data_IF_785718327847
#
_entry.id   IF_785718327847
#
_cell.length_a   1.000
_cell.length_b   1.000
_cell.length_c   1.000
_cell.angle_alpha   90.00
_cell.angle_beta   90.00
_cell.angle_gamma   90.00
#
_symmetry.space_group_name_H-M   'P 1'
#
loop_
_entity.id
_entity.type
_entity.pdbx_description
1 polymer ?
#
# COMPACT_ATOMS: atom_id res chain seq x y z
N UNK A 1 5.88 2.52 28.40
CA UNK A 1 4.86 2.27 27.35
C UNK A 1 4.48 0.97 28.07
N UNK A 2 2.84 0.01 26.77
CA UNK A 2 2.75 -0.71 27.16
C UNK A 2 3.63 -2.09 26.68
N UNK A 3 4.42 -1.56 25.74
CA UNK A 3 5.62 -2.82 25.36
C UNK A 3 6.30 -2.95 26.69
N UNK A 4 6.33 -2.40 27.86
CA UNK A 4 7.01 -3.16 29.21
C UNK A 4 6.36 -3.78 29.58
N UNK A 5 5.17 -4.06 29.53
CA UNK A 5 4.46 -4.90 30.14
C UNK A 5 3.80 -5.98 29.59
N UNK A 6 4.24 -6.29 28.28
CA UNK A 6 4.26 -7.28 27.48
C UNK A 6 5.20 -8.72 28.12
N UNK A 7 5.27 -9.43 28.25
CA UNK A 7 6.20 -10.70 27.86
C UNK A 7 7.41 -10.03 28.50
N UNK A 8 8.64 -10.50 28.01
CA UNK A 8 10.47 -9.73 28.41
C UNK A 8 10.24 -8.90 28.50
N UNK A 9 9.20 -7.61 28.23
CA UNK A 9 9.42 -6.06 28.05
C UNK A 9 9.82 -5.73 26.63
N UNK A 10 10.32 -4.25 26.67
CA UNK A 10 10.38 -3.85 25.32
C UNK A 10 11.94 -4.38 24.61
N UNK A 11 11.35 -4.91 23.04
CA UNK A 11 12.74 -5.80 22.62
C UNK A 11 13.56 -5.17 21.79
N UNK A 12 12.89 -3.84 20.98
CA UNK A 12 13.07 -2.70 19.81
C UNK A 12 12.66 -1.37 20.21
N UNK A 13 13.50 0.19 19.65
CA UNK A 13 13.14 1.09 19.81
C UNK A 13 12.02 1.28 18.50
N UNK A 14 11.72 0.43 17.43
CA UNK A 14 11.52 0.75 16.53
C UNK A 14 11.04 -0.28 15.75
N UNK A 15 9.49 -0.54 15.22
CA UNK A 15 9.35 -1.71 14.52
C UNK A 15 8.76 -1.35 12.41
N UNK A 16 10.16 -2.23 11.90
CA UNK A 16 10.03 -2.47 10.78
C UNK A 16 8.81 -2.58 10.15
N UNK A 17 7.67 -2.04 9.71
CA UNK A 17 6.31 -2.35 8.70
C UNK A 17 6.11 -2.31 7.23
N UNK A 18 5.44 -2.77 6.70
CA UNK A 18 5.60 -3.49 4.95
C UNK A 18 4.84 -2.34 4.38
N UNK A 19 4.69 -2.18 3.58
CA UNK A 19 3.60 -1.35 2.64
C UNK A 19 2.72 -2.53 1.57
N UNK A 20 1.54 -2.42 2.40
CA UNK A 20 0.41 -3.23 2.13
C UNK A 20 -0.39 -2.62 0.76
N UNK A 21 -0.16 -3.27 -0.18
CA UNK A 21 -0.62 -2.81 -1.76
C UNK A 21 -1.81 -4.04 -2.39
N UNK A 22 -2.66 -2.89 -2.43
CA UNK A 22 -4.01 -3.72 -2.79
C UNK A 22 -4.61 -2.92 -4.57
N UNK A 23 -5.03 -3.89 -5.17
CA UNK A 23 -5.73 -3.74 -6.42
C UNK A 23 -7.34 -2.72 -6.28
N UNK A 24 -7.06 -1.55 -6.65
CA UNK A 24 -8.13 -0.65 -6.38
C UNK A 24 -9.27 -0.91 -7.80
N UNK A 25 -10.34 -0.64 -7.04
CA UNK A 25 -11.63 -0.61 -8.24
C UNK A 25 -11.77 0.64 -8.56
N UNK A 26 -12.52 0.96 -9.51
CA UNK A 26 -12.66 2.37 -10.45
C UNK A 26 -14.33 2.74 -9.70
N UNK A 27 -13.33 3.84 -8.49
CA UNK A 27 -14.80 4.41 -8.05
C UNK A 27 -16.09 4.90 -8.61
N UNK A 28 -15.83 5.67 -9.87
CA UNK A 28 -16.57 6.25 -10.77
C UNK A 28 -17.42 5.27 -11.49
N UNK A 29 -17.46 3.60 -11.07
CA UNK A 29 -18.15 2.26 -11.38
C UNK A 29 -19.72 2.49 -10.69
N UNK A 30 -19.39 2.97 -9.17
CA UNK A 30 -20.18 3.04 -7.85
C UNK A 30 -21.03 4.40 -7.78
N UNK A 31 -22.24 4.60 -6.94
CA UNK A 31 -23.06 5.63 -6.16
C UNK A 31 -21.94 5.83 -5.36
N UNK A 32 -21.24 5.42 -4.86
CA UNK A 32 -20.57 5.16 -3.06
C UNK A 32 -19.37 6.65 -3.08
N UNK A 33 -20.13 7.57 -1.89
CA UNK A 33 -18.39 8.24 -1.83
C UNK A 33 -17.40 8.17 -1.43
N UNK A 34 -16.49 7.71 -2.54
CA UNK A 34 -15.07 6.93 -2.29
C UNK A 34 -14.61 8.83 -2.75
N UNK A 35 -13.65 8.95 -1.29
CA UNK A 35 -12.91 10.29 -1.61
C UNK A 35 -11.88 10.10 -3.53
N UNK A 36 -11.74 10.96 -3.81
CA UNK A 36 -10.90 11.30 -5.14
C UNK A 36 -9.21 11.55 -4.83
N UNK A 37 -9.09 12.51 -3.65
CA UNK A 37 -8.02 12.61 -3.30
C UNK A 37 -8.02 12.57 -1.69
N UNK A 38 -6.79 13.00 -0.94
CA UNK A 38 -6.15 13.59 0.18
C UNK A 38 -5.40 14.61 0.09
N UNK A 39 -5.53 15.88 1.30
CA UNK A 39 -5.04 16.59 0.90
C UNK A 39 -3.10 16.63 0.87
N UNK A 40 -2.60 17.08 0.64
CA UNK A 40 -1.35 17.24 0.30
C UNK A 40 -0.70 17.19 -0.76
N UNK A 41 0.74 17.50 -1.21
CA UNK A 41 1.52 17.32 -2.21
C UNK A 41 1.98 16.26 -2.80
N UNK A 42 2.09 15.42 -1.95
CA UNK A 42 3.04 13.82 -2.71
C UNK A 42 1.84 13.24 -3.26
N UNK A 43 2.75 12.33 -4.56
CA UNK A 43 1.64 11.74 -5.37
C UNK A 43 1.07 10.48 -5.21
N UNK A 44 1.56 9.83 -3.92
CA UNK A 44 0.80 8.68 -3.04
C UNK A 44 -0.81 9.57 -2.70
N UNK A 45 -0.92 10.86 -2.05
CA UNK A 45 -2.36 11.08 -2.08
C UNK A 45 -3.46 11.26 -2.87
N UNK A 46 -2.47 11.33 -3.89
CA UNK A 46 -3.93 11.20 -4.77
C UNK A 46 -3.65 9.47 -5.48
N UNK A 47 -2.88 9.02 -5.94
CA UNK A 47 -2.68 7.40 -6.56
C UNK A 47 -3.28 6.78 -5.45
N UNK A 48 -3.97 6.43 -4.34
CA UNK A 48 -3.86 5.76 -3.04
C UNK A 48 -5.82 5.75 -3.15
N UNK A 49 -6.27 6.59 -4.59
CA UNK A 49 -7.80 6.86 -4.44
C UNK A 49 -7.98 6.42 -6.17
N UNK A 50 -7.19 6.39 -7.05
CA UNK A 50 -7.24 5.80 -8.24
C UNK A 50 -7.18 4.41 -8.62
N UNK A 51 -7.94 3.73 -9.95
CA UNK A 51 -8.19 2.60 -10.57
C UNK A 51 -6.51 2.31 -10.44
N UNK A 52 -6.42 1.09 -9.72
CA UNK A 52 -5.11 0.30 -10.38
C UNK A 52 -5.40 -1.11 -10.06
N UNK A 53 -5.86 -1.76 -11.60
CA UNK A 53 -6.19 -3.17 -12.07
C UNK A 53 -5.50 -3.72 -12.81
N UNK A 54 -3.96 -2.95 -12.71
CA UNK A 54 -3.05 -3.95 -13.67
C UNK A 54 -1.59 -3.23 -12.97
N UNK A 55 -0.56 -4.57 -13.28
CA UNK A 55 0.88 -4.82 -12.55
C UNK A 55 1.57 -2.99 -12.38
N UNK A 56 1.27 -2.30 -13.99
CA UNK A 56 1.90 -1.01 -13.59
C UNK A 56 1.48 0.08 -12.42
N UNK A 57 0.17 0.17 -12.89
CA UNK A 57 0.06 0.74 -11.69
C UNK A 57 -0.31 0.21 -10.21
N UNK A 58 0.04 -0.75 -9.57
CA UNK A 58 0.41 -1.59 -8.69
C UNK A 58 2.15 -0.70 -8.31
N UNK A 59 2.81 -1.21 -9.59
CA UNK A 59 4.47 -0.43 -9.29
C UNK A 59 4.46 0.78 -8.60
N UNK A 60 3.60 1.39 -9.59
CA UNK A 60 3.26 3.01 -8.91
C UNK A 60 2.41 3.11 -7.56
N UNK A 61 1.84 2.79 -6.99
CA UNK A 61 2.18 2.26 -5.48
C UNK A 61 2.65 2.94 -4.91
N UNK A 62 3.52 1.13 -4.89
CA UNK A 62 5.21 0.63 -4.32
C UNK A 62 5.40 2.08 -4.09
N UNK A 63 5.92 2.47 -5.79
CA UNK A 63 7.11 3.40 -5.49
C UNK A 63 6.66 4.74 -4.71
N UNK A 64 5.49 5.09 -4.88
CA UNK A 64 4.91 6.11 -4.33
C UNK A 64 4.67 6.17 -3.00
N UNK A 65 4.45 5.03 -2.54
CA UNK A 65 4.46 4.53 -0.94
C UNK A 65 6.11 4.13 -0.25
N UNK A 66 6.83 3.38 -1.05
CA UNK A 66 8.10 3.19 -0.60
C UNK A 66 8.82 5.14 -0.68
N UNK A 67 8.82 5.78 -1.61
CA UNK A 67 9.27 7.46 -1.32
C UNK A 67 8.84 7.84 -0.31
N UNK A 68 7.59 8.19 -0.13
CA UNK A 68 6.63 8.79 1.10
C UNK A 68 6.73 8.03 2.49
N UNK A 69 6.97 6.92 2.38
CA UNK A 69 7.49 5.95 3.88
C UNK A 69 8.44 5.43 4.36
N UNK A 70 9.55 5.05 3.38
CA UNK A 70 10.63 4.38 3.04
C UNK A 70 10.23 2.98 3.55
N UNK A 71 9.51 2.39 2.99
CA UNK A 71 9.03 0.96 2.96
C UNK A 71 9.94 -0.09 2.02
N UNK A 72 10.57 -0.91 3.09
CA UNK A 72 11.50 -2.05 2.30
C UNK A 72 10.78 -3.75 1.55
N UNK A 73 9.72 -3.36 2.44
CA UNK A 73 9.25 -4.77 2.22
C UNK A 73 8.17 -4.16 2.03
N UNK A 74 7.11 -5.39 0.82
CA UNK A 74 5.86 -5.10 0.33
C UNK A 74 4.88 -6.15 0.18
N UNK A 75 3.78 -6.39 0.67
CA UNK A 75 2.62 -7.27 0.47
C UNK A 75 2.07 -6.91 -0.48
N UNK A 76 1.29 -7.31 -1.92
CA UNK A 76 0.09 -7.10 -2.43
C UNK A 76 -0.52 -8.24 -2.10
N UNK A 77 -2.27 -7.57 -2.21
CA UNK A 77 -3.22 -8.46 -1.88
C UNK A 77 -3.62 -9.33 -3.37
N UNK A 78 -3.94 -10.75 -2.79
CA UNK A 78 -3.81 -11.39 -4.14
C UNK A 78 -5.11 -11.80 -4.18
N UNK A 79 -5.80 -12.66 -5.39
CA UNK A 79 -7.10 -13.52 -5.35
C UNK A 79 -7.93 -12.40 -6.25
N UNK A 80 -7.29 -11.62 -6.54
CA UNK A 80 -8.53 -10.31 -7.41
C UNK A 80 -7.92 -10.70 -9.25
N UNK A 81 -7.33 -11.13 -9.42
CA UNK A 81 -6.94 -10.90 -10.84
C UNK A 81 -6.50 -13.03 -11.42
N UNK A 82 -6.67 -13.88 -12.11
CA UNK A 82 -6.55 -14.70 -12.45
C UNK A 82 -5.04 -15.05 -12.34
N UNK A 83 -4.20 -15.91 -11.29
CA UNK A 83 -2.94 -16.48 -10.92
C UNK A 83 -2.15 -16.49 -12.01
N UNK A 84 -2.63 -16.04 -13.51
CA UNK A 84 -1.45 -16.13 -14.29
C UNK A 84 -0.88 -14.65 -14.64
N UNK A 85 -2.00 -13.69 -13.80
CA UNK A 85 -1.41 -12.31 -13.98
C UNK A 85 -0.46 -12.15 -12.96
N UNK A 86 0.84 -13.11 -12.68
CA UNK A 86 1.77 -12.53 -11.36
C UNK A 86 2.65 -11.65 -12.18
N UNK A 87 2.28 -10.21 -11.21
CA UNK A 87 3.36 -9.12 -11.35
C UNK A 87 4.29 -9.48 -9.99
N UNK A 88 5.83 -9.72 -10.07
CA UNK A 88 6.61 -9.91 -9.40
C UNK A 88 7.38 -8.90 -9.77
N UNK A 89 6.91 -7.75 -8.25
CA UNK A 89 7.35 -6.47 -7.93
C UNK A 89 8.47 -6.32 -7.10
N UNK A 90 9.47 -5.87 -8.01
CA UNK A 90 10.95 -5.62 -7.40
C UNK A 90 10.63 -4.26 -7.37
N UNK A 91 11.00 -3.84 -6.42
CA UNK A 91 11.19 -2.42 -5.66
C UNK A 91 12.63 -2.53 -5.07
N UNK A 92 13.34 -1.60 -6.15
CA UNK A 92 15.27 -1.50 -5.57
C UNK A 92 15.04 -0.92 -4.44
#
# INVERSE_FOLDING_TARGET
PVCELLGPGKQREAITVLGYLFYIGDRTKTDLPYLENTPGNHEWYQLRHQKAMNSEAVVRLAEASQDRYGFKDFKLKGGVLPGSKKSTLFVH
#
